data_IF_447899292313
#
_entry.id   IF_447899292313
#
_cell.length_a   1.000
_cell.length_b   1.000
_cell.length_c   1.000
_cell.angle_alpha   90.00
_cell.angle_beta   90.00
_cell.angle_gamma   90.00
#
_symmetry.space_group_name_H-M   'P 1'
#
loop_
_entity.id
_entity.type
_entity.pdbx_description
1 polymer ?
#
# COMPACT_ATOMS: atom_id res chain seq x y z
N UNK A 1 -28.44 50.70 -63.27
CA UNK A 1 -27.51 50.73 -62.79
C UNK A 1 -27.25 49.76 -62.19
N UNK A 2 -26.32 48.75 -61.98
CA UNK A 2 -25.77 47.70 -61.14
C UNK A 2 -26.66 47.11 -60.26
N UNK A 3 -26.70 45.90 -60.32
CA UNK A 3 -25.77 44.50 -60.25
C UNK A 3 -26.77 43.34 -60.11
N UNK A 4 -26.67 42.54 -61.47
CA UNK A 4 -25.84 40.98 -60.94
C UNK A 4 -25.93 40.32 -59.97
N UNK A 5 -26.09 39.14 -59.38
CA UNK A 5 -26.22 37.24 -60.57
C UNK A 5 -26.92 36.75 -60.07
N UNK A 6 -27.88 36.32 -60.57
CA UNK A 6 -27.92 34.33 -61.13
C UNK A 6 -27.56 33.44 -60.31
N UNK A 7 -28.25 32.46 -59.47
CA UNK A 7 -28.72 31.19 -59.84
C UNK A 7 -27.56 30.37 -60.09
N UNK A 8 -28.13 28.53 -59.12
CA UNK A 8 -28.12 27.89 -59.48
C UNK A 8 -26.83 27.37 -60.11
N UNK A 9 -26.29 26.44 -59.27
CA UNK A 9 -25.80 24.86 -59.87
C UNK A 9 -25.18 23.81 -58.61
N UNK A 10 -25.39 22.58 -58.94
CA UNK A 10 -25.07 21.80 -57.67
C UNK A 10 -23.65 21.09 -57.82
N UNK A 11 -22.54 21.34 -56.96
CA UNK A 11 -21.94 19.86 -57.27
C UNK A 11 -21.75 18.96 -56.59
N UNK A 12 -21.62 17.57 -56.92
CA UNK A 12 -22.49 16.17 -56.20
C UNK A 12 -21.36 15.52 -55.73
N UNK A 13 -20.08 15.83 -55.24
CA UNK A 13 -19.21 14.75 -54.39
C UNK A 13 -18.72 15.62 -53.67
N UNK A 14 -19.52 14.98 -52.17
CA UNK A 14 -18.57 15.04 -50.91
C UNK A 14 -17.32 14.68 -50.94
N UNK A 15 -16.30 15.75 -50.48
CA UNK A 15 -15.26 14.89 -49.87
C UNK A 15 -14.62 14.13 -48.65
N UNK A 16 -14.08 12.84 -48.98
CA UNK A 16 -14.30 12.06 -48.13
C UNK A 16 -13.66 12.40 -46.54
N UNK A 17 -13.95 11.86 -45.13
CA UNK A 17 -13.58 12.69 -44.22
C UNK A 17 -11.85 11.86 -44.22
N UNK A 18 -10.84 12.92 -43.84
CA UNK A 18 -9.87 12.58 -43.37
C UNK A 18 -9.38 12.24 -42.28
N UNK A 19 -9.06 10.68 -42.70
CA UNK A 19 -8.98 9.70 -41.09
C UNK A 19 -8.11 9.96 -40.28
N UNK A 20 -6.80 11.14 -40.42
CA UNK A 20 -5.68 10.78 -40.10
C UNK A 20 -5.92 12.79 -39.53
N UNK A 21 -6.38 13.24 -38.10
CA UNK A 21 -6.30 14.32 -37.33
C UNK A 21 -5.20 13.56 -36.04
N UNK A 22 -4.38 13.59 -36.16
CA UNK A 22 -3.56 13.26 -35.01
C UNK A 22 -3.89 13.73 -33.16
N UNK A 23 -4.39 15.26 -33.75
CA UNK A 23 -5.13 16.01 -32.37
C UNK A 23 -6.33 14.75 -31.77
N UNK A 24 -7.12 14.34 -32.81
CA UNK A 24 -8.32 13.83 -32.45
C UNK A 24 -7.59 12.24 -31.79
N UNK A 25 -6.96 11.67 -32.19
CA UNK A 25 -6.41 10.40 -31.71
C UNK A 25 -5.58 10.52 -30.49
N UNK A 26 -4.44 11.54 -30.46
CA UNK A 26 -4.53 11.85 -29.11
C UNK A 26 -5.27 12.50 -27.75
N UNK A 27 -6.46 12.92 -28.18
CA UNK A 27 -7.26 13.03 -27.09
C UNK A 27 -8.39 11.77 -27.10
N UNK A 28 -8.36 10.61 -28.20
CA UNK A 28 -8.97 9.61 -27.88
C UNK A 28 -8.16 8.18 -26.49
N UNK A 29 -7.07 8.86 -26.48
CA UNK A 29 -5.87 8.01 -26.11
C UNK A 29 -5.91 8.74 -24.26
N UNK A 30 -6.89 9.71 -23.92
CA UNK A 30 -6.65 10.34 -22.74
C UNK A 30 -8.08 10.26 -22.01
N UNK A 31 -9.02 9.16 -22.38
CA UNK A 31 -10.32 8.60 -22.11
C UNK A 31 -9.94 7.51 -21.85
N UNK A 32 -8.82 6.17 -21.68
CA UNK A 32 -9.84 5.28 -21.21
C UNK A 32 -10.42 5.44 -19.83
N UNK A 33 -11.44 4.49 -20.30
CA UNK A 33 -12.37 4.29 -18.54
C UNK A 33 -11.05 3.73 -17.37
N UNK A 34 -11.23 4.83 -16.07
CA UNK A 34 -10.61 3.74 -14.88
C UNK A 34 -10.41 1.62 -15.29
N UNK A 35 -8.33 1.65 -15.45
CA UNK A 35 -8.67 0.32 -15.72
C UNK A 35 -9.22 -0.60 -14.15
N UNK A 36 -10.16 -1.28 -14.41
CA UNK A 36 -11.32 -2.20 -13.74
C UNK A 36 -10.27 -2.60 -12.81
N UNK A 37 -10.32 -2.83 -11.69
CA UNK A 37 -9.57 -3.21 -10.21
C UNK A 37 -9.09 -4.26 -10.27
N UNK A 38 -10.25 -5.30 -11.21
CA UNK A 38 -9.56 -6.53 -10.66
C UNK A 38 -8.77 -6.96 -11.48
N UNK A 39 -8.48 -6.17 -12.75
CA UNK A 39 -6.92 -6.21 -13.80
C UNK A 39 -5.99 -6.44 -12.91
N UNK A 40 -5.91 -4.80 -12.07
CA UNK A 40 -4.63 -4.93 -11.43
C UNK A 40 -4.51 -5.78 -9.90
N UNK A 41 -5.42 -6.28 -9.58
CA UNK A 41 -4.95 -6.98 -8.83
C UNK A 41 -4.81 -8.80 -9.61
N UNK A 42 -5.27 -8.90 -10.64
CA UNK A 42 -4.63 -9.96 -11.38
C UNK A 42 -3.45 -10.19 -11.89
N UNK A 43 -3.18 -9.19 -12.22
CA UNK A 43 -1.49 -8.40 -12.27
C UNK A 43 -0.65 -8.05 -11.32
N UNK A 44 -0.65 -8.19 -10.28
CA UNK A 44 -0.28 -7.88 -8.92
C UNK A 44 -0.22 -9.95 -8.23
N UNK A 45 -1.24 -10.22 -8.90
CA UNK A 45 -1.06 -11.82 -8.12
C UNK A 45 0.24 -12.61 -9.01
N UNK A 46 -0.46 -12.28 -10.93
CA UNK A 46 0.90 -12.69 -11.75
C UNK A 46 2.62 -11.97 -11.30
N UNK A 47 2.40 -10.69 -10.92
CA UNK A 47 3.57 -10.76 -10.35
C UNK A 47 4.44 -10.98 -9.34
N UNK A 48 3.41 -11.43 -8.53
CA UNK A 48 4.03 -12.51 -7.16
C UNK A 48 4.61 -13.66 -7.61
N UNK A 49 3.77 -14.44 -8.30
CA UNK A 49 4.33 -15.81 -8.86
C UNK A 49 5.39 -15.37 -9.49
N UNK A 50 6.03 -14.85 -10.39
CA UNK A 50 6.79 -14.30 -11.02
C UNK A 50 7.98 -13.85 -9.83
N UNK A 51 7.74 -13.19 -9.27
CA UNK A 51 8.85 -12.69 -8.12
C UNK A 51 8.93 -14.13 -7.33
N UNK A 52 8.26 -15.22 -6.45
CA UNK A 52 8.37 -16.36 -6.38
C UNK A 52 8.78 -17.23 -7.06
N UNK A 53 9.32 -17.58 -7.92
CA UNK A 53 9.60 -17.95 -8.85
C UNK A 53 11.20 -18.30 -9.76
N UNK A 54 11.27 -16.42 -9.54
CA UNK A 54 12.77 -16.16 -10.35
C UNK A 54 13.37 -15.17 -9.22
N UNK A 55 13.09 -14.82 -7.97
CA UNK A 55 13.73 -14.22 -6.80
C UNK A 55 14.17 -15.54 -6.00
N UNK A 56 15.40 -15.39 -5.72
CA UNK A 56 16.07 -14.61 -6.04
C UNK A 56 17.38 -15.29 -6.65
N UNK A 57 17.52 -16.55 -7.41
CA UNK A 57 18.41 -16.33 -7.63
C UNK A 57 18.67 -16.03 -9.64
N UNK A 58 17.36 -16.33 -9.96
CA UNK A 58 17.34 -15.47 -11.29
C UNK A 58 17.45 -14.44 -12.08
N UNK A 59 16.45 -13.51 -10.93
CA UNK A 59 16.61 -12.27 -10.94
C UNK A 59 16.27 -11.09 -9.55
N UNK A 60 17.61 -11.05 -8.60
CA UNK A 60 17.58 -10.81 -7.34
C UNK A 60 17.38 -9.24 -7.61
N UNK A 61 17.23 -8.77 -8.85
CA UNK A 61 17.06 -7.02 -9.15
C UNK A 61 15.43 -6.70 -9.16
N UNK A 62 14.85 -7.72 -9.05
CA UNK A 62 13.21 -7.73 -9.45
C UNK A 62 12.61 -6.33 -8.43
N UNK A 63 12.50 -6.11 -7.67
CA UNK A 63 12.09 -4.96 -6.68
C UNK A 63 12.41 -3.40 -7.66
N UNK A 64 13.84 -3.87 -7.55
CA UNK A 64 14.35 -2.10 -8.03
C UNK A 64 14.45 -2.24 -9.58
N UNK A 65 14.00 -3.49 -10.64
CA UNK A 65 13.86 -2.91 -11.73
C UNK A 65 12.32 -2.44 -12.34
N UNK A 66 11.56 -3.26 -11.18
CA UNK A 66 9.86 -2.95 -11.38
C UNK A 66 9.73 -1.73 -11.09
N UNK A 67 9.55 -1.45 -10.36
CA UNK A 67 9.03 -0.71 -8.55
C UNK A 67 9.89 0.43 -8.30
N UNK A 68 11.04 0.16 -7.72
CA UNK A 68 11.94 1.19 -6.63
C UNK A 68 12.80 1.86 -7.73
N UNK A 69 13.34 1.91 -8.88
CA UNK A 69 14.44 2.70 -9.44
C UNK A 69 13.63 3.25 -10.40
N UNK A 70 12.65 3.05 -10.82
CA UNK A 70 11.70 4.24 -12.11
C UNK A 70 10.90 5.09 -10.60
N UNK A 71 10.87 5.40 -9.43
CA UNK A 71 9.81 6.42 -8.99
C UNK A 71 8.72 5.61 -8.63
N UNK A 72 8.20 5.84 -7.81
CA UNK A 72 6.43 5.49 -7.45
C UNK A 72 5.64 6.73 -7.46
N UNK A 73 5.72 7.33 -8.95
CA UNK A 73 5.67 9.04 -8.89
C UNK A 73 3.94 9.45 -8.97
N UNK A 74 2.85 7.82 -9.48
CA UNK A 74 1.30 8.09 -9.38
C UNK A 74 0.63 7.08 -8.83
N UNK A 75 0.04 6.91 -8.25
CA UNK A 75 -1.63 6.87 -7.61
C UNK A 75 -1.70 5.42 -8.32
N UNK A 76 -2.05 4.63 -9.48
CA UNK A 76 -1.80 3.76 -9.76
C UNK A 76 -0.83 2.92 -9.93
N UNK A 77 0.47 3.68 -9.88
CA UNK A 77 1.52 3.05 -9.91
C UNK A 77 1.80 2.36 -8.21
N UNK A 78 1.59 3.47 -7.70
CA UNK A 78 1.47 3.07 -6.19
C UNK A 78 0.80 1.83 -5.80
N UNK A 79 -0.27 1.95 -6.25
CA UNK A 79 -1.07 1.15 -6.20
C UNK A 79 -1.27 -0.31 -6.22
N UNK A 80 -0.71 -0.42 -7.58
CA UNK A 80 -0.27 -1.67 -8.04
C UNK A 80 0.72 -2.13 -7.58
N UNK A 81 1.77 -1.11 -7.47
CA UNK A 81 2.93 -1.75 -6.20
C UNK A 81 3.03 -2.47 -4.98
N UNK A 82 2.03 -1.68 -4.11
CA UNK A 82 1.60 -1.86 -3.04
C UNK A 82 0.89 -3.44 -2.93
N UNK A 83 -0.38 -3.69 -3.85
CA UNK A 83 -0.68 -4.94 -4.01
C UNK A 83 0.04 -6.39 -4.95
N UNK A 84 0.90 -5.43 -5.30
CA UNK A 84 2.12 -7.31 -5.53
C UNK A 84 2.76 -7.27 -4.22
N UNK A 85 3.29 -6.23 -3.43
CA UNK A 85 3.68 -6.82 -2.05
C UNK A 85 2.80 -7.62 -0.96
N UNK A 86 1.57 -6.94 -1.40
CA UNK A 86 1.09 -7.95 -0.33
C UNK A 86 0.30 -9.25 -0.77
N UNK A 87 0.51 -9.26 -2.13
CA UNK A 87 0.02 -10.32 -3.10
C UNK A 87 1.53 -11.78 -2.37
N UNK A 88 2.76 -10.82 -2.94
CA UNK A 88 3.76 -11.80 -2.02
C UNK A 88 3.99 -12.00 -1.01
N UNK A 89 3.36 -11.32 0.12
CA UNK A 89 3.37 -11.96 1.33
C UNK A 89 2.32 -13.04 1.72
N UNK A 90 1.67 -12.95 0.77
CA UNK A 90 -0.21 -13.91 0.63
C UNK A 90 1.09 -15.66 0.30
N UNK A 91 1.44 -15.35 -1.09
CA UNK A 91 2.42 -16.65 -1.20
C UNK A 91 3.36 -16.99 -0.52
N UNK A 92 3.82 -16.06 0.13
CA UNK A 92 5.39 -16.27 1.00
C UNK A 92 5.42 -16.53 2.21
N UNK A 93 4.61 -15.82 2.69
CA UNK A 93 4.60 -15.34 4.21
C UNK A 93 3.29 -16.00 5.34
N UNK A 94 1.82 -16.36 4.67
CA UNK A 94 0.76 -16.60 5.24
C UNK A 94 1.04 -17.90 6.06
N UNK A 95 1.09 -17.87 7.15
CA UNK A 95 1.63 -19.47 8.20
C UNK A 95 0.10 -20.29 8.10
N UNK A 96 -1.46 -19.98 7.55
CA UNK A 96 -2.10 -21.10 7.35
C UNK A 96 -2.18 -21.88 6.39
N UNK A 97 -1.70 -21.74 5.55
CA UNK A 97 -1.70 -22.90 4.13
C UNK A 97 -0.54 -23.69 4.95
N UNK A 98 -0.99 -24.75 4.92
CA UNK A 98 -0.24 -25.79 4.91
C UNK A 98 0.73 -26.21 3.65
N UNK A 99 1.86 -25.98 4.11
CA UNK A 99 3.19 -25.54 3.14
C UNK A 99 3.79 -27.40 2.76
N UNK A 100 4.61 -27.90 1.83
CA UNK A 100 5.34 -28.87 1.59
C UNK A 100 6.59 -28.00 2.05
N UNK A 101 7.63 -29.09 2.64
CA UNK A 101 9.20 -28.57 3.39
C UNK A 101 9.69 -27.59 1.59
N UNK A 102 9.83 -28.26 1.18
CA UNK A 102 10.26 -27.81 -0.25
C UNK A 102 9.55 -26.28 -0.86
N UNK A 103 8.86 -25.84 -0.32
CA UNK A 103 8.09 -24.78 -0.01
C UNK A 103 8.70 -23.98 0.55
N UNK A 104 8.43 -24.31 1.99
CA UNK A 104 8.61 -23.46 3.25
C UNK A 104 9.98 -22.94 3.56
N UNK A 105 10.87 -24.40 2.90
CA UNK A 105 12.30 -23.49 2.57
C UNK A 105 12.90 -22.51 1.77
N UNK A 106 12.06 -22.58 0.51
CA UNK A 106 12.25 -22.05 -0.91
C UNK A 106 11.03 -20.21 -0.10
N UNK A 107 10.42 -20.53 0.63
CA UNK A 107 9.75 -19.05 1.44
C UNK A 107 10.82 -18.75 2.28
N UNK A 108 11.44 -19.13 3.03
CA UNK A 108 12.46 -18.70 4.08
C UNK A 108 13.82 -18.35 3.08
N UNK A 109 14.16 -19.02 2.27
CA UNK A 109 15.33 -18.28 1.32
C UNK A 109 14.78 -17.09 0.99
N UNK A 110 13.33 -16.71 0.37
CA UNK A 110 13.22 -15.61 -0.38
C UNK A 110 13.16 -14.46 1.00
N UNK A 111 12.77 -14.91 1.49
CA UNK A 111 12.58 -13.71 2.90
C UNK A 111 14.24 -13.21 3.32
N UNK A 112 14.92 -14.28 3.40
CA UNK A 112 16.08 -13.92 4.23
C UNK A 112 16.72 -13.04 2.39
N UNK A 113 16.78 -13.24 1.89
CA UNK A 113 17.59 -12.27 0.52
C UNK A 113 16.40 -10.99 0.36
N UNK A 114 15.47 -11.25 0.86
CA UNK A 114 14.41 -10.21 0.75
C UNK A 114 15.03 -8.71 1.81
N UNK A 115 15.29 -9.44 3.05
CA UNK A 115 15.58 -8.58 4.70
C UNK A 115 17.30 -7.83 3.78
N UNK A 116 17.42 -8.74 3.06
CA UNK A 116 19.25 -8.30 2.81
C UNK A 116 19.27 -7.23 1.53
N UNK A 117 18.60 -7.22 0.83
CA UNK A 117 18.49 -7.07 -1.04
C UNK A 117 17.66 -5.64 -1.00
N UNK A 118 16.33 -5.99 -0.43
CA UNK A 118 15.20 -4.94 -0.68
C UNK A 118 14.38 -4.07 0.24
N UNK A 119 14.15 -5.02 1.43
CA UNK A 119 13.21 -4.36 2.71
C UNK A 119 13.86 -2.92 2.76
N UNK A 120 15.18 -2.64 3.03
CA UNK A 120 15.27 -1.26 3.38
C UNK A 120 14.90 -0.22 2.70
N UNK A 121 14.75 -0.48 0.68
CA UNK A 121 14.44 0.59 0.36
C UNK A 121 12.64 0.34 0.09
N UNK A 122 12.08 -0.92 0.39
CA UNK A 122 10.30 -0.50 0.59
C UNK A 122 10.30 -0.41 1.48
N UNK A 123 10.82 -0.60 2.94
CA UNK A 123 10.51 0.65 4.17
C UNK A 123 10.42 2.27 3.92
N UNK A 124 11.74 2.53 3.28
CA UNK A 124 11.72 3.95 2.68
C UNK A 124 10.39 4.38 2.01
N UNK A 125 10.25 3.17 0.89
CA UNK A 125 8.93 3.67 -0.19
C UNK A 125 7.64 3.99 1.17
N UNK A 126 7.81 2.88 1.97
CA UNK A 126 6.32 2.98 2.66
C UNK A 126 6.52 4.33 3.30
N UNK A 127 7.20 5.04 3.97
CA UNK A 127 7.58 6.01 4.69
C UNK A 127 7.25 7.29 3.78
N UNK A 128 7.90 7.39 2.57
CA UNK A 128 7.44 7.68 0.99
C UNK A 128 5.59 8.17 0.55
N UNK A 129 5.23 7.13 0.51
CA UNK A 129 4.18 6.87 0.38
C UNK A 129 3.14 7.43 1.51
N UNK A 130 3.28 7.18 2.62
CA UNK A 130 2.62 7.50 3.94
C UNK A 130 2.58 9.34 3.65
N UNK A 131 3.78 10.12 3.46
CA UNK A 131 4.12 11.18 3.94
C UNK A 131 3.96 11.72 2.48
N UNK A 132 3.91 11.64 1.29
CA UNK A 132 3.40 12.25 0.12
C UNK A 132 2.36 12.29 -0.71
N UNK A 133 1.82 10.85 -0.31
CA UNK A 133 0.24 10.50 -0.58
C UNK A 133 -0.70 10.58 -0.25
N UNK A 134 -1.49 11.41 -0.41
CA UNK A 134 -3.01 11.66 -0.18
C UNK A 134 -3.75 10.99 -0.32
N UNK A 135 -3.79 10.08 -1.36
CA UNK A 135 -4.81 9.25 -1.93
C UNK A 135 -5.27 8.05 -0.58
N UNK A 136 -6.52 8.06 -0.28
CA UNK A 136 -7.02 6.98 0.77
C UNK A 136 -6.59 5.39 0.28
N UNK A 137 -6.58 5.30 -0.84
CA UNK A 137 -6.61 3.89 -1.38
C UNK A 137 -5.00 3.51 -0.85
N UNK A 138 -4.08 4.17 -1.68
CA UNK A 138 -2.41 3.95 -1.72
C UNK A 138 -2.27 3.79 0.05
N UNK A 139 -2.42 4.96 0.71
CA UNK A 139 -2.42 4.76 2.31
C UNK A 139 -2.61 4.13 3.01
N UNK A 140 -4.31 2.90 2.99
CA UNK A 140 -4.61 1.97 3.08
C UNK A 140 -3.41 0.35 2.68
N UNK A 141 -3.51 0.98 1.76
CA UNK A 141 -2.45 -0.44 1.21
C UNK A 141 -1.44 -0.36 1.47
N UNK A 142 -0.61 0.89 1.74
CA UNK A 142 0.83 0.96 2.65
C UNK A 142 0.94 0.65 3.89
N UNK A 143 -0.47 0.79 5.03
CA UNK A 143 -0.42 0.46 6.20
C UNK A 143 -0.50 -0.76 5.96
N UNK A 144 -1.47 -1.53 5.05
CA UNK A 144 -1.74 -3.05 5.52
C UNK A 144 -0.29 -3.71 4.72
N UNK A 145 0.49 -3.50 3.98
CA UNK A 145 1.84 -3.45 3.60
C UNK A 145 2.48 -3.78 4.87
N UNK A 146 2.90 -2.47 5.54
CA UNK A 146 3.35 -2.54 7.03
C UNK A 146 2.93 -3.43 8.07
N UNK A 147 1.43 -3.91 8.38
CA UNK A 147 1.35 -5.23 8.98
C UNK A 147 1.16 -6.03 8.71
N UNK A 148 1.63 -6.36 7.70
CA UNK A 148 2.21 -7.70 6.98
C UNK A 148 3.31 -8.27 6.89
N UNK A 149 4.45 -7.30 6.91
CA UNK A 149 5.70 -7.57 6.67
C UNK A 149 6.01 -7.69 7.78
N UNK A 150 5.61 -6.16 9.33
CA UNK A 150 6.67 -5.98 10.55
C UNK A 150 6.69 -7.22 11.31
N UNK A 151 6.46 -8.11 11.37
CA UNK A 151 6.70 -9.79 11.87
C UNK A 151 8.11 -9.64 11.86
N UNK A 152 8.83 -10.14 10.57
CA UNK A 152 9.54 -10.72 10.00
C UNK A 152 10.51 -9.59 9.28
N UNK A 153 10.48 -8.59 9.33
CA UNK A 153 12.42 -7.55 8.72
C UNK A 153 12.63 -7.08 10.15
N UNK A 154 13.83 -6.43 9.58
CA UNK A 154 14.23 -5.57 11.15
C UNK A 154 13.68 -5.03 11.98
N UNK A 155 13.53 -5.09 13.14
CA UNK A 155 13.35 -3.85 13.96
C UNK A 155 13.47 -2.60 13.79
N UNK A 156 14.87 -2.72 13.77
CA UNK A 156 15.40 -0.68 13.82
C UNK A 156 14.91 -0.32 12.65
N UNK A 157 14.39 -0.75 11.65
CA UNK A 157 14.03 -0.45 10.02
C UNK A 157 12.43 0.15 10.33
N UNK A 158 11.92 -0.12 11.60
CA UNK A 158 10.24 0.18 11.33
C UNK A 158 9.93 1.10 13.14
N UNK A 159 11.04 0.01 13.97
CA UNK A 159 10.39 0.92 15.71
C UNK A 159 11.49 1.62 16.22
N UNK A 160 11.60 3.22 15.01
CA UNK A 160 12.20 4.31 15.61
C UNK A 160 11.24 5.47 15.22
N UNK A 161 12.18 6.28 15.82
CA UNK A 161 11.40 7.73 16.19
C UNK A 161 11.23 8.72 14.46
N UNK A 162 11.13 8.17 13.46
CA UNK A 162 10.58 8.72 12.32
C UNK A 162 9.26 7.74 12.34
N UNK A 163 9.51 6.66 11.70
CA UNK A 163 8.65 5.87 11.30
C UNK A 163 7.53 5.77 12.05
N UNK A 164 7.61 5.39 13.75
CA UNK A 164 6.78 4.90 14.45
C UNK A 164 5.68 6.33 14.65
N UNK A 165 6.19 7.30 14.48
CA UNK A 165 4.91 9.01 15.04
C UNK A 165 4.50 9.06 13.77
N UNK A 166 5.08 8.75 12.42
CA UNK A 166 4.40 8.51 11.00
C UNK A 166 3.15 7.76 11.50
N UNK A 167 3.00 6.27 11.52
CA UNK A 167 2.29 5.41 11.27
C UNK A 167 1.28 6.11 12.73
N UNK A 168 1.76 6.44 13.65
CA UNK A 168 0.59 6.53 14.61
C UNK A 168 -0.24 7.61 14.01
N UNK A 169 0.13 8.38 13.52
CA UNK A 169 -0.48 9.71 13.01
C UNK A 169 -1.80 9.33 12.54
N UNK A 170 -1.64 8.20 11.51
CA UNK A 170 -2.46 7.88 10.56
C UNK A 170 -3.84 7.46 11.74
N UNK A 171 -3.46 6.99 12.66
CA UNK A 171 -5.09 6.81 13.40
C UNK A 171 -5.63 8.01 13.50
N UNK A 172 -5.46 9.36 13.49
CA UNK A 172 -6.83 10.61 13.88
C UNK A 172 -7.52 10.94 12.34
N UNK A 173 -7.42 10.17 11.21
CA UNK A 173 -8.16 9.82 9.81
C UNK A 173 -8.47 8.99 9.82
N UNK A 174 -9.82 9.26 9.66
CA UNK A 174 -11.08 8.45 10.09
C UNK A 174 -10.76 7.12 8.63
N UNK A 175 -11.06 7.61 7.46
CA UNK A 175 -11.04 6.90 5.97
C UNK A 175 -9.74 5.98 6.40
N UNK A 176 -8.56 6.07 7.09
CA UNK A 176 -7.72 5.29 7.12
C UNK A 176 -7.33 4.44 8.38
N UNK A 177 -8.36 4.93 9.06
CA UNK A 177 -7.87 4.79 10.41
C UNK A 177 -7.83 3.01 11.17
N UNK A 178 -8.87 2.34 10.20
CA UNK A 178 -8.72 1.02 10.50
C UNK A 178 -7.49 0.58 9.98
N UNK A 179 -6.79 0.56 8.63
CA UNK A 179 -5.76 0.29 8.49
C UNK A 179 -4.35 0.51 9.26
N UNK A 180 -4.66 1.89 9.55
CA UNK A 180 -3.96 2.53 10.57
C UNK A 180 -3.25 1.61 12.02
N UNK A 181 -5.03 1.12 12.63
CA UNK A 181 -5.11 0.24 13.47
C UNK A 181 -4.42 -0.94 13.74
N UNK A 182 -4.48 -1.64 12.44
CA UNK A 182 -3.60 -2.98 12.19
C UNK A 182 -2.39 -2.76 12.11
N UNK A 183 -1.92 -1.71 11.10
CA UNK A 183 -0.50 -1.51 11.16
C UNK A 183 0.11 -1.44 12.47
N UNK A 184 -0.31 -0.88 13.71
CA UNK A 184 0.00 0.01 14.92
C UNK A 184 -0.12 -1.38 15.79
N UNK A 185 -0.63 -1.99 15.92
CA UNK A 185 -0.95 -2.73 16.44
C UNK A 185 0.11 -4.02 16.13
N UNK A 186 0.34 -4.47 14.53
CA UNK A 186 1.61 -5.34 14.17
C UNK A 186 2.87 -4.71 15.10
N UNK A 187 2.84 -3.17 14.91
CA UNK A 187 4.16 -2.91 15.32
C UNK A 187 4.63 -3.09 16.71
N UNK A 188 3.38 -2.95 17.41
CA UNK A 188 3.58 -3.34 19.20
C UNK A 188 3.69 -4.36 19.21
N UNK A 189 2.83 -5.23 18.75
CA UNK A 189 2.96 -6.89 18.69
C UNK A 189 4.73 -7.16 18.60
N UNK A 190 5.32 -6.43 17.66
CA UNK A 190 6.64 -7.08 16.90
C UNK A 190 7.74 -7.15 18.20
N UNK A 191 8.36 -8.29 18.59
CA UNK A 191 9.59 -8.61 19.31
C UNK A 191 10.57 -7.50 19.44
N UNK A 192 10.42 -6.65 20.47
CA UNK A 192 11.70 -5.21 20.50
C UNK A 192 11.85 -5.26 22.13
N UNK A 193 13.18 -4.54 22.64
CA UNK A 193 13.41 -4.37 23.76
C UNK A 193 12.03 -3.45 24.72
N UNK A 194 12.53 -3.87 25.75
CA UNK A 194 11.30 -3.67 26.67
C UNK A 194 11.17 -1.76 27.10
N UNK A 195 12.50 -1.41 26.86
CA UNK A 195 12.53 -0.01 26.85
C UNK A 195 11.61 0.90 25.35
N UNK A 196 12.28 0.26 24.30
CA UNK A 196 11.63 0.76 22.72
C UNK A 196 10.30 0.39 22.76
N UNK A 197 9.87 -0.24 23.51
CA UNK A 197 7.95 -0.90 23.31
C UNK A 197 7.47 -0.16 24.36
N UNK A 198 8.10 0.02 25.46
CA UNK A 198 7.23 1.00 26.48
C UNK A 198 7.34 2.53 25.65
N UNK A 199 8.57 2.99 25.15
CA UNK A 199 7.99 4.02 24.67
C UNK A 199 7.16 4.28 23.50
N UNK A 200 6.75 3.44 22.95
CA UNK A 200 6.03 3.41 21.42
C UNK A 200 4.89 3.35 22.36
N UNK A 201 4.72 1.82 23.29
CA UNK A 201 3.12 2.39 24.09
C UNK A 201 2.77 3.72 24.47
N UNK A 202 3.84 4.10 25.38
CA UNK A 202 3.29 5.41 25.83
C UNK A 202 3.13 6.61 24.65
N UNK A 203 3.55 6.65 23.28
CA UNK A 203 3.40 7.68 22.74
C UNK A 203 2.18 7.49 21.98
N UNK A 204 1.67 6.18 21.72
CA UNK A 204 0.43 5.63 21.08
C UNK A 204 -0.75 5.75 21.96
N UNK A 205 -0.27 5.84 23.43
CA UNK A 205 -1.53 5.98 24.13
C UNK A 205 -1.97 8.17 24.16
N UNK A 206 -0.62 8.47 24.42
CA UNK A 206 -0.93 10.03 24.09
C UNK A 206 -1.87 10.55 22.81
N UNK A 207 -1.46 10.01 21.61
CA UNK A 207 -2.20 9.79 20.57
C UNK A 207 -3.48 9.58 20.23
N UNK A 208 -4.21 8.28 21.17
CA UNK A 208 -5.18 7.93 21.45
C UNK A 208 -5.86 9.07 22.29
N UNK A 209 -5.10 9.40 23.66
CA UNK A 209 -6.18 10.58 24.09
C UNK A 209 -6.02 11.81 23.72
N UNK A 210 -5.01 12.12 22.84
CA UNK A 210 -5.42 13.93 22.08
C UNK A 210 -6.42 13.67 20.87
N UNK A 211 -6.31 12.63 20.48
CA UNK A 211 -7.60 12.56 19.27
C UNK A 211 -8.97 11.69 19.57
N UNK A 212 -8.89 11.63 21.13
CA UNK A 212 -10.33 10.57 21.29
C UNK A 212 -10.40 9.51 20.68
N UNK A 213 -9.59 8.97 20.22
CA UNK A 213 -10.13 7.34 19.74
C UNK A 213 -10.56 6.43 20.66
N UNK A 214 -10.02 6.55 22.18
CA UNK A 214 -10.63 5.74 23.01
C UNK A 214 -11.67 5.64 23.49
N UNK A 215 -12.58 7.34 23.27
CA UNK A 215 -13.78 7.46 23.69
C UNK A 215 -14.83 6.77 23.20
N UNK A 216 -15.51 5.75 23.42
CA UNK A 216 -16.89 5.62 23.58
C UNK A 216 -18.32 5.76 24.13
N UNK A 217 -19.23 5.96 23.30
CA UNK A 217 -20.11 6.92 23.99
C UNK A 217 -21.41 6.04 23.17
N UNK A 218 -22.79 5.78 24.26
CA UNK A 218 -24.10 5.36 23.39
C UNK A 218 -24.56 5.51 21.56
N UNK A 219 -23.90 6.25 21.28
CA UNK A 219 -24.33 6.79 19.99
C UNK A 219 -23.30 6.81 18.79
N UNK A 220 -21.51 6.03 19.62
CA UNK A 220 -20.65 5.65 18.67
C UNK A 220 -21.04 4.64 17.53
N UNK A 221 -20.63 5.17 16.38
CA UNK A 221 -20.86 3.53 15.86
C UNK A 221 -20.09 2.59 15.83
N UNK A 222 -20.32 1.68 14.95
CA UNK A 222 -19.25 -0.02 15.08
C UNK A 222 -18.00 0.09 14.80
N UNK A 223 -17.69 1.05 14.11
CA UNK A 223 -16.28 1.57 13.85
C UNK A 223 -15.73 1.81 14.53
N UNK A 224 -15.78 2.86 15.77
CA UNK A 224 -15.48 3.47 16.57
C UNK A 224 -15.35 2.59 18.02
N UNK A 225 -16.46 1.67 18.19
CA UNK A 225 -16.35 0.73 18.55
C UNK A 225 -15.06 0.01 18.95
N UNK A 226 -15.38 -0.77 17.36
CA UNK A 226 -13.91 -1.74 17.18
C UNK A 226 -12.46 -1.38 17.11
N UNK A 227 -12.56 -0.25 16.42
CA UNK A 227 -11.39 0.54 16.58
C UNK A 227 -10.32 1.27 17.79
N UNK A 228 -11.67 1.74 19.02
CA UNK A 228 -11.02 1.69 20.81
C UNK A 228 -10.76 0.16 21.20
N UNK A 229 -11.65 -0.50 21.13
CA UNK A 229 -11.40 -1.34 21.93
C UNK A 229 -9.97 -2.79 20.95
N UNK A 230 -9.57 -2.63 19.64
CA UNK A 230 -8.75 -2.95 19.39
C UNK A 230 -7.74 -2.62 19.78
N UNK A 231 -7.31 -1.25 20.04
CA UNK A 231 -6.21 -0.43 20.49
C UNK A 231 -5.81 -0.51 21.88
N UNK A 232 -6.86 -0.41 22.93
CA UNK A 232 -7.08 -0.94 24.11
C UNK A 232 -6.35 -2.31 24.39
N UNK A 233 -6.90 -3.68 23.14
CA UNK A 233 -6.56 -4.46 23.74
C UNK A 233 -4.96 -4.92 23.36
N UNK A 234 -4.56 -4.17 22.49
CA UNK A 234 -2.94 -4.23 21.92
C UNK A 234 -2.58 -3.83 22.88
N UNK A 235 -2.73 -2.48 23.20
CA UNK A 235 -2.00 -1.64 24.70
C UNK A 235 -2.17 -3.01 25.80
N UNK A 236 -3.30 -3.25 26.29
CA UNK A 236 -3.21 -4.03 27.45
C UNK A 236 -2.38 -5.42 27.35
N UNK A 237 -2.66 -6.06 26.24
CA UNK A 237 -1.71 -7.26 26.01
C UNK A 237 -0.25 -6.88 26.05
N UNK A 238 0.19 -6.10 25.55
CA UNK A 238 1.52 -5.64 25.27
C UNK A 238 2.39 -5.04 26.84
N UNK A 239 1.59 -4.44 27.51
CA UNK A 239 1.30 -4.13 28.98
C UNK A 239 1.76 -5.11 30.03
N UNK A 240 0.73 -6.23 29.98
CA UNK A 240 1.07 -7.22 30.61
C UNK A 240 1.95 -8.32 30.24
N UNK A 241 2.64 -8.50 29.12
CA UNK A 241 3.38 -8.81 28.14
C UNK A 241 4.78 -8.43 28.90
N UNK A 242 4.89 -7.24 29.15
CA UNK A 242 6.29 -6.29 29.34
C UNK A 242 6.47 -6.88 31.15
N UNK A 243 5.83 -6.55 31.80
CA UNK A 243 5.41 -6.48 33.39
C UNK A 243 6.05 -8.13 33.39
N UNK A 244 5.95 -9.23 32.92
CA UNK A 244 6.47 -10.78 33.44
C UNK A 244 7.73 -11.14 32.42
N UNK A 245 8.50 -9.93 32.35
CA UNK A 245 9.80 -9.63 31.29
C UNK A 245 11.05 -9.02 32.09
#
# INVERSE_FOLDING_TARGET
>A
MTAVNSSLNGNPFGAPGTINDPARQAQKLSTQPDQPSFLINKMAHIFSLVFAADFPDRWPTFMDDIFLSRGLDSVPLVTFYLKTLLAIDSEVVDRDIQRTKTIFDRNTKIKDFMRDLCIPQIVQSWWTILERCSDVTAQCLCLDAVAAFVDWIDVELVANDVFVPLVISRLGNKDISEAAVRAVSALIQKGMPPSKKLSLVTALMDVMRSNHLISVNPNSDYEDVLRAGSLLSAVGSVLIDNYHK
#
